data_IF_799539657701
#
_entry.id   IF_799539657701
#
_cell.length_a   1.000
_cell.length_b   1.000
_cell.length_c   1.000
_cell.angle_alpha   90.00
_cell.angle_beta   90.00
_cell.angle_gamma   90.00
#
_symmetry.space_group_name_H-M   'P 1'
#
loop_
_entity.id
_entity.type
_entity.pdbx_description
1 polymer ?
#
# COMPACT_ATOMS: atom_id res chain seq x y z
N UNK A 1 5.87 22.69 1.36
CA UNK A 1 5.20 22.58 0.15
C UNK A 1 6.34 22.18 -0.17
N UNK A 2 7.49 22.28 -0.55
CA UNK A 2 8.17 21.14 -1.56
C UNK A 2 8.55 20.31 -1.07
N UNK A 3 8.63 20.24 0.16
CA UNK A 3 9.37 18.95 0.90
C UNK A 3 8.74 17.37 0.77
N UNK A 4 7.34 17.67 0.37
CA UNK A 4 6.73 16.30 -0.09
C UNK A 4 7.09 16.14 -1.13
N UNK A 5 7.51 17.11 -2.73
CA UNK A 5 7.88 16.54 -3.85
C UNK A 5 9.15 16.02 -3.53
N UNK A 6 9.94 16.51 -3.23
CA UNK A 6 11.32 16.30 -2.95
C UNK A 6 11.19 14.77 -1.98
N UNK A 7 10.79 14.03 -1.49
CA UNK A 7 10.73 13.36 -1.02
C UNK A 7 9.99 12.17 -1.78
N UNK A 8 9.05 12.63 -2.33
CA UNK A 8 8.30 12.01 -3.19
C UNK A 8 9.08 11.35 -4.47
N UNK A 9 10.11 12.26 -4.89
CA UNK A 9 11.19 12.13 -6.03
C UNK A 9 12.45 11.27 -5.78
N UNK A 10 12.53 11.60 -4.27
CA UNK A 10 13.57 10.28 -3.50
C UNK A 10 13.17 8.96 -3.84
N UNK A 11 11.75 8.74 -3.09
CA UNK A 11 11.86 7.34 -3.53
C UNK A 11 10.86 6.88 -5.23
N UNK A 12 10.76 7.67 -5.94
CA UNK A 12 10.13 7.38 -7.08
C UNK A 12 10.58 6.10 -8.04
N UNK A 13 11.78 6.11 -7.76
CA UNK A 13 12.36 5.26 -8.44
C UNK A 13 12.81 4.31 -7.74
N UNK A 14 12.34 3.73 -6.58
CA UNK A 14 12.69 2.50 -5.71
C UNK A 14 11.53 1.98 -5.90
N UNK A 15 11.84 0.70 -6.01
CA UNK A 15 10.63 -0.98 -6.37
C UNK A 15 10.12 -0.77 -4.75
N UNK A 16 8.86 -1.55 -4.86
CA UNK A 16 7.93 -1.90 -4.01
C UNK A 16 8.82 -2.62 -2.47
N UNK A 17 9.10 -4.13 -3.41
CA UNK A 17 10.38 -4.40 -2.83
C UNK A 17 11.55 -3.74 -1.18
N UNK A 18 11.72 -3.02 -2.30
CA UNK A 18 12.91 -1.82 -1.71
C UNK A 18 12.36 -1.15 -0.48
N UNK A 19 11.36 -0.68 -0.76
CA UNK A 19 10.58 -0.11 0.16
C UNK A 19 10.02 -0.57 1.24
N UNK A 20 9.51 -1.74 0.60
CA UNK A 20 8.98 -2.85 2.44
C UNK A 20 10.39 -3.24 2.97
N UNK A 21 11.58 -3.19 2.39
CA UNK A 21 12.85 -4.09 3.26
C UNK A 21 13.13 -2.56 3.61
N UNK A 22 13.17 -1.38 3.33
CA UNK A 22 13.23 -0.69 4.73
C UNK A 22 12.72 -0.33 5.85
N UNK A 23 11.41 -0.44 5.62
CA UNK A 23 10.15 -0.50 6.09
C UNK A 23 10.41 -1.78 7.37
N UNK A 24 10.95 -3.01 7.08
CA UNK A 24 11.46 -3.59 8.22
C UNK A 24 12.67 -3.61 8.74
N UNK A 25 13.41 -2.76 8.27
CA UNK A 25 14.65 -2.30 8.87
C UNK A 25 14.32 -0.78 9.94
N UNK A 26 12.96 -0.66 9.98
CA UNK A 26 12.77 0.58 11.29
C UNK A 26 12.59 1.85 10.32
N UNK A 27 12.53 2.30 8.70
CA UNK A 27 12.28 3.19 8.49
C UNK A 27 10.93 3.30 8.24
N UNK A 28 10.08 4.94 8.28
CA UNK A 28 9.09 5.03 8.70
C UNK A 28 8.39 5.15 6.87
N UNK A 29 8.49 4.55 5.86
CA UNK A 29 7.71 4.84 4.47
C UNK A 29 6.61 4.17 4.42
N UNK A 30 5.71 3.71 5.02
CA UNK A 30 4.43 3.57 5.15
C UNK A 30 3.72 4.32 4.27
N UNK A 31 3.60 5.74 4.72
CA UNK A 31 3.17 6.87 4.10
C UNK A 31 3.63 6.82 2.44
N UNK A 32 4.61 6.38 1.82
CA UNK A 32 5.07 6.08 0.43
C UNK A 32 3.93 4.83 -0.33
N UNK A 33 4.49 3.79 0.51
CA UNK A 33 3.36 2.94 0.35
C UNK A 33 2.30 3.06 0.02
N UNK A 34 1.73 3.93 0.86
CA UNK A 34 0.48 3.56 1.30
C UNK A 34 -0.11 4.77 0.00
N UNK A 35 0.71 5.81 -0.62
CA UNK A 35 0.58 6.53 -1.60
C UNK A 35 0.44 5.55 -3.08
N UNK A 36 1.23 5.02 -2.97
CA UNK A 36 1.32 4.07 -4.58
C UNK A 36 -0.05 3.16 -4.34
N UNK A 37 -0.76 2.76 -3.53
CA UNK A 37 -1.97 1.84 -3.05
C UNK A 37 -3.23 2.69 -3.11
N UNK A 38 -2.80 3.85 -2.87
CA UNK A 38 -4.42 4.50 -2.38
C UNK A 38 -5.36 4.51 -3.95
N UNK A 39 -5.15 4.88 -4.75
CA UNK A 39 -5.70 4.52 -6.09
C UNK A 39 -6.39 3.26 -5.80
N UNK A 40 -5.67 1.80 -5.84
CA UNK A 40 -5.96 0.30 -6.05
C UNK A 40 -6.91 0.32 -5.24
N UNK A 41 -7.22 0.38 -3.53
CA UNK A 41 -8.20 0.44 -2.80
C UNK A 41 -9.11 1.39 -3.27
N UNK A 42 -8.70 2.39 -3.16
CA UNK A 42 -9.90 3.51 -3.84
C UNK A 42 -10.76 2.99 -5.08
N UNK A 43 -10.20 2.52 -6.16
CA UNK A 43 -11.01 1.97 -6.92
C UNK A 43 -12.29 0.73 -7.07
N UNK A 44 -11.05 0.15 -5.88
CA UNK A 44 -11.94 -1.43 -5.38
C UNK A 44 -13.38 -0.87 -4.88
N UNK A 45 -13.06 -0.39 -3.91
CA UNK A 45 -14.04 0.75 -3.40
C UNK A 45 -15.51 0.58 -3.65
N UNK A 46 -14.90 1.73 -4.48
CA UNK A 46 -15.60 2.32 -5.64
C UNK A 46 -16.76 1.73 -6.28
N UNK A 47 -15.56 0.78 -7.16
CA UNK A 47 -16.41 -0.02 -8.00
C UNK A 47 -17.73 -1.46 -7.20
N UNK A 48 -17.66 -1.12 -6.19
CA UNK A 48 -18.86 -2.13 -5.01
C UNK A 48 -20.11 -0.87 -5.44
N UNK A 49 -21.52 -1.61 -5.44
CA UNK A 49 -22.51 -0.83 -5.15
C UNK A 49 -22.83 -0.94 -3.77
N UNK A 50 -22.17 0.07 -2.76
CA UNK A 50 -22.56 -0.04 -1.72
C UNK A 50 -23.17 1.45 -1.39
N UNK A 51 -23.42 1.79 -0.55
CA UNK A 51 -23.60 3.11 0.42
C UNK A 51 -22.50 3.87 1.09
N UNK A 52 -22.11 4.92 1.21
CA UNK A 52 -21.45 5.51 1.63
C UNK A 52 -20.28 4.90 2.75
N UNK A 53 -21.26 4.50 3.91
CA UNK A 53 -20.59 4.22 5.16
C UNK A 53 -19.90 2.74 4.61
N UNK A 54 -20.45 2.38 3.99
CA UNK A 54 -19.54 0.79 3.81
C UNK A 54 -18.31 1.07 2.50
N UNK A 55 -18.99 1.90 1.89
CA UNK A 55 -17.77 2.65 1.36
C UNK A 55 -16.48 2.71 1.74
N UNK A 56 -16.78 3.41 3.28
CA UNK A 56 -15.89 3.95 3.99
C UNK A 56 -15.14 2.65 4.75
N UNK A 57 -16.12 1.85 5.22
CA UNK A 57 -15.38 0.39 5.81
C UNK A 57 -14.51 -0.54 4.90
N UNK A 58 -14.94 -0.36 3.46
CA UNK A 58 -14.40 -1.13 2.57
C UNK A 58 -12.43 -0.23 2.67
N UNK A 59 -12.38 1.04 2.83
CA UNK A 59 -11.42 1.96 1.98
C UNK A 59 -10.80 1.13 3.46
N UNK A 60 -11.25 1.44 4.60
CA UNK A 60 -10.25 1.23 5.96
C UNK A 60 -9.86 -0.19 5.69
N UNK A 61 -10.80 -1.08 6.02
CA UNK A 61 -10.41 -2.69 5.41
C UNK A 61 -9.33 -2.43 4.38
N UNK A 62 -9.08 -2.23 3.31
CA UNK A 62 -8.14 -2.18 2.24
C UNK A 62 -6.67 -1.95 2.92
N UNK A 63 -6.97 -0.81 3.25
CA UNK A 63 -5.41 -0.11 3.95
C UNK A 63 -5.08 -0.92 4.98
N UNK A 64 -5.41 -1.56 5.64
CA UNK A 64 -5.35 -2.05 6.71
C UNK A 64 -4.96 -3.58 6.18
N UNK A 65 -5.24 -3.84 5.17
CA UNK A 65 -4.87 -5.54 4.41
C UNK A 65 -3.38 -5.05 3.58
N UNK A 66 -3.28 -3.61 3.35
CA UNK A 66 -1.85 -3.36 2.78
C UNK A 66 -1.10 -3.05 4.01
N UNK A 67 -1.59 -3.00 5.31
CA UNK A 67 -0.35 -2.52 5.78
C UNK A 67 0.18 -4.04 6.62
N UNK A 68 -1.02 -4.74 6.95
CA UNK A 68 -0.63 -6.12 6.97
C UNK A 68 0.26 -7.18 6.18
N UNK A 69 0.09 -6.48 4.53
CA UNK A 69 1.04 -6.89 3.62
C UNK A 69 2.40 -6.51 3.75
N UNK A 70 2.99 -5.17 4.22
CA UNK A 70 3.79 -4.62 3.96
C UNK A 70 4.65 -5.34 5.51
N UNK A 71 3.77 -5.49 6.91
CA UNK A 71 4.80 -6.26 7.63
C UNK A 71 5.11 -8.20 7.38
N UNK A 72 4.20 -8.39 6.64
CA UNK A 72 4.21 -9.97 6.56
C UNK A 72 4.93 -10.45 5.11
N UNK A 73 5.13 -9.52 4.60
CA UNK A 73 6.02 -9.39 3.30
C UNK A 73 7.17 -10.73 3.64
N UNK A 74 7.43 -11.54 2.39
CA UNK A 74 8.70 -12.65 2.52
C UNK A 74 9.57 -12.38 0.91
N UNK A 75 10.74 -11.54 1.14
CA UNK A 75 11.32 -11.33 0.15
C UNK A 75 11.81 -12.51 -0.66
N UNK A 76 11.95 -13.39 0.36
CA UNK A 76 12.45 -15.09 0.08
C UNK A 76 11.56 -15.81 -1.14
N UNK A 77 10.11 -15.35 -0.80
CA UNK A 77 9.14 -15.88 -1.51
C UNK A 77 9.29 -15.68 -3.00
N UNK A 78 8.92 -16.15 -4.13
CA UNK A 78 8.62 -16.42 -5.61
C UNK A 78 7.64 -15.33 -6.12
N UNK A 79 7.34 -13.74 -5.19
CA UNK A 79 5.89 -13.47 -5.57
C UNK A 79 6.33 -11.93 -5.20
N UNK A 80 5.73 -11.71 -5.88
CA UNK A 80 6.34 -9.80 -5.90
C UNK A 80 5.31 -9.09 -4.89
N UNK A 81 5.80 -8.05 -4.48
CA UNK A 81 4.72 -7.29 -3.17
C UNK A 81 3.32 -6.74 -4.00
N UNK A 82 3.40 -6.21 -5.23
CA UNK A 82 2.17 -5.88 -5.85
C UNK A 82 1.50 -7.15 -5.58
N UNK A 83 1.80 -8.31 -5.86
CA UNK A 83 0.70 -9.65 -6.11
C UNK A 83 0.06 -9.86 -4.95
N UNK A 84 1.20 -9.91 -3.99
CA UNK A 84 0.73 -10.09 -2.30
C UNK A 84 -0.33 -8.92 -1.90
N UNK A 85 -0.09 -7.96 -2.18
CA UNK A 85 -0.59 -6.74 -1.28
C UNK A 85 -1.82 -6.78 -2.12
N UNK A 86 -1.98 -6.95 -3.56
CA UNK A 86 -3.07 -6.81 -3.95
C UNK A 86 -4.11 -8.22 -3.05
N UNK A 87 -4.17 -9.17 -2.94
CA UNK A 87 -4.33 -9.92 -2.34
C UNK A 87 -4.86 -9.84 -0.69
N UNK A 88 -4.25 -9.37 0.12
CA UNK A 88 -4.32 -8.76 1.52
C UNK A 88 -5.03 -7.20 1.20
N UNK A 89 -5.38 -6.70 -0.29
CA UNK A 89 -5.95 -5.52 0.48
C UNK A 89 -7.73 -6.14 -0.30
N UNK A 90 -7.80 -7.22 -1.06
CA UNK A 90 -9.00 -7.76 -1.17
C UNK A 90 -9.42 -9.15 -0.59
N UNK A 91 -8.95 -8.96 0.13
CA UNK A 91 -9.61 -10.55 1.45
C UNK A 91 -9.89 -10.04 2.21
#
# INVERSE_FOLDING_TARGET
>A
MQRNSVEGDRFSSMTDEQLVALCHEGEDLIPVIVSRYAYVVKSKAYAMRVDFSEREDMMQEGFLGLLSAVRAFNPQKNVSFSTYANKCIFN
#
